data_IF_746150039290
#
_entry.id   IF_746150039290
#
_cell.length_a   1.000
_cell.length_b   1.000
_cell.length_c   1.000
_cell.angle_alpha   90.00
_cell.angle_beta   90.00
_cell.angle_gamma   90.00
#
_symmetry.space_group_name_H-M   'P 1'
#
loop_
_entity.id
_entity.type
_entity.pdbx_description
1 polymer ?
#
# COMPACT_ATOMS: atom_id res chain seq x y z
N UNK A 1 -31.53 20.38 21.08
CA UNK A 1 -29.87 20.29 20.85
C UNK A 1 -29.56 19.13 19.52
N UNK A 2 -29.57 19.41 18.11
CA UNK A 2 -28.67 18.45 17.05
C UNK A 2 -27.40 18.30 17.33
N UNK A 3 -27.29 17.10 17.87
CA UNK A 3 -25.76 17.17 18.66
C UNK A 3 -25.42 16.40 16.52
N UNK A 4 -24.67 17.33 15.61
CA UNK A 4 -24.13 17.00 14.72
C UNK A 4 -23.52 15.40 14.78
N UNK A 5 -23.35 14.47 14.22
CA UNK A 5 -21.53 13.47 14.24
C UNK A 5 -20.76 14.27 13.75
N UNK A 6 -19.79 13.97 14.21
CA UNK A 6 -18.76 15.22 13.57
C UNK A 6 -17.98 14.21 12.42
N UNK A 7 -18.46 14.99 11.58
CA UNK A 7 -17.08 14.47 10.62
C UNK A 7 -15.93 14.14 10.66
N UNK A 8 -15.45 13.04 9.94
CA UNK A 8 -14.60 12.39 10.56
C UNK A 8 -13.60 13.58 10.27
N UNK A 9 -12.36 13.75 10.51
CA UNK A 9 -11.43 14.69 10.18
C UNK A 9 -10.30 13.99 9.57
N UNK A 10 -9.96 14.66 7.94
CA UNK A 10 -9.13 13.69 6.91
C UNK A 10 -7.93 14.52 7.14
N UNK A 11 -6.78 14.00 7.99
CA UNK A 11 -5.25 14.57 7.98
C UNK A 11 -4.99 14.61 6.48
N UNK A 12 -4.26 15.94 5.99
CA UNK A 12 -3.46 15.51 4.85
C UNK A 12 -2.23 15.92 4.54
N UNK A 13 -1.34 15.33 6.16
CA UNK A 13 -0.57 14.93 6.45
C UNK A 13 -0.36 13.31 6.15
N UNK A 14 -0.01 12.70 5.48
CA UNK A 14 0.37 11.40 5.88
C UNK A 14 1.63 10.40 5.14
N UNK A 15 2.11 9.47 6.18
CA UNK A 15 3.49 8.68 6.37
C UNK A 15 3.04 7.32 5.39
N UNK A 16 4.21 6.91 4.70
CA UNK A 16 4.01 5.77 4.01
C UNK A 16 5.69 5.47 4.51
N UNK A 17 5.39 4.34 5.55
CA UNK A 17 6.26 3.37 5.92
C UNK A 17 6.07 2.13 6.27
N UNK A 18 7.23 1.21 7.07
CA UNK A 18 6.54 0.18 7.80
C UNK A 18 6.11 0.49 8.51
N UNK A 19 5.09 -0.72 8.82
CA UNK A 19 5.03 -0.76 10.52
C UNK A 19 5.90 -0.79 11.50
N UNK A 20 6.15 -0.42 13.26
CA UNK A 20 6.75 -0.29 13.66
C UNK A 20 6.67 -1.24 15.20
N UNK A 21 4.76 0.27 15.43
CA UNK A 21 4.42 -0.75 16.35
C UNK A 21 3.30 -1.62 16.36
N UNK A 22 2.78 -1.86 17.54
CA UNK A 22 1.97 -3.14 17.75
C UNK A 22 0.87 -2.50 17.27
N UNK A 23 0.48 -1.20 17.58
CA UNK A 23 -0.69 -0.82 16.75
C UNK A 23 -1.08 -0.77 15.67
N UNK A 24 0.19 -0.62 14.86
CA UNK A 24 0.10 -0.40 13.51
C UNK A 24 -0.50 -1.40 13.02
N UNK A 25 0.10 -2.59 13.64
CA UNK A 25 0.13 -4.40 12.72
C UNK A 25 -1.17 -4.14 13.00
N UNK A 26 -1.84 -4.05 13.95
CA UNK A 26 -3.44 -4.26 14.66
C UNK A 26 -4.37 -3.72 13.73
N UNK A 27 -3.86 -2.32 13.45
CA UNK A 27 -4.80 -1.38 12.79
C UNK A 27 -4.20 -2.18 10.92
N UNK A 28 -3.54 -2.69 10.69
CA UNK A 28 -3.07 -3.27 9.23
C UNK A 28 -3.93 -4.16 8.86
N UNK A 29 -4.43 -5.48 10.23
CA UNK A 29 -4.75 -6.45 10.23
C UNK A 29 -6.21 -6.16 9.90
N UNK A 30 -6.64 -5.34 10.92
CA UNK A 30 -8.04 -4.79 10.56
C UNK A 30 -8.33 -4.08 9.80
N UNK A 31 -7.71 -2.93 9.07
CA UNK A 31 -7.95 -2.70 7.34
C UNK A 31 -7.96 -3.88 6.57
N UNK A 32 -7.22 -4.81 6.39
CA UNK A 32 -7.06 -5.59 5.32
C UNK A 32 -8.75 -6.62 5.21
N UNK A 33 -8.83 -6.77 6.79
CA UNK A 33 -9.93 -7.73 6.84
C UNK A 33 -11.46 -7.18 6.64
N UNK A 34 -11.64 -5.72 6.87
CA UNK A 34 -12.71 -4.74 6.85
C UNK A 34 -12.67 -4.65 5.16
N UNK A 35 -11.86 -4.39 4.35
CA UNK A 35 -11.46 -4.28 2.97
C UNK A 35 -11.79 -5.58 1.87
N UNK A 36 -10.89 -6.50 2.47
CA UNK A 36 -10.80 -7.95 1.54
C UNK A 36 -12.17 -9.09 1.86
N UNK A 37 -12.51 -8.94 3.49
CA UNK A 37 -13.40 -9.65 4.23
C UNK A 37 -15.24 -9.04 4.09
N UNK A 38 -15.19 -7.78 4.55
CA UNK A 38 -16.18 -7.07 4.70
C UNK A 38 -16.47 -6.08 3.40
N UNK A 39 -16.08 -5.69 2.87
CA UNK A 39 -16.16 -4.76 1.64
C UNK A 39 -16.44 -5.72 0.73
N UNK A 40 -15.32 -6.21 -0.06
CA UNK A 40 -14.94 -7.02 -0.92
C UNK A 40 -16.17 -8.37 -1.34
N UNK A 41 -15.97 -9.07 0.19
CA UNK A 41 -16.09 -10.20 0.60
C UNK A 41 -15.45 -11.28 -0.61
N UNK A 42 -14.34 -10.98 -0.77
CA UNK A 42 -13.10 -12.35 -1.49
C UNK A 42 -12.89 -13.07 -0.57
N UNK A 43 -12.75 -12.74 0.92
CA UNK A 43 -12.39 -13.95 1.59
C UNK A 43 -13.58 -13.63 3.20
N UNK A 44 -13.59 -15.13 3.13
CA UNK A 44 -14.85 -15.17 4.71
C UNK A 44 -14.17 -14.35 6.10
N UNK A 45 -13.14 -15.23 6.48
CA UNK A 45 -12.74 -14.87 8.05
C UNK A 45 -11.33 -13.92 7.71
N UNK A 46 -10.76 -14.20 6.87
CA UNK A 46 -9.40 -13.89 7.15
C UNK A 46 -9.23 -13.72 5.81
N UNK A 47 -7.92 -12.82 5.48
CA UNK A 47 -7.53 -12.70 3.88
C UNK A 47 -5.53 -13.00 4.22
N UNK A 48 -5.22 -13.34 5.64
CA UNK A 48 -4.22 -13.80 5.82
C UNK A 48 -3.61 -15.02 4.97
N UNK A 49 -2.46 -15.59 4.71
CA UNK A 49 -1.98 -16.47 3.52
C UNK A 49 -0.73 -16.76 4.20
N UNK A 50 -0.14 -17.81 3.88
CA UNK A 50 1.39 -18.15 4.00
C UNK A 50 2.32 -17.07 3.35
N UNK A 51 2.11 -16.00 2.56
CA UNK A 51 2.75 -15.19 2.06
C UNK A 51 3.11 -14.08 3.18
N UNK A 52 2.36 -13.54 3.79
CA UNK A 52 2.32 -12.94 4.77
C UNK A 52 3.31 -13.29 5.94
N UNK A 53 4.30 -14.38 5.93
CA UNK A 53 5.28 -14.43 6.51
C UNK A 53 6.54 -14.29 6.28
N UNK A 54 6.71 -14.08 5.51
CA UNK A 54 7.38 -13.35 4.21
C UNK A 54 7.77 -12.48 3.88
N UNK A 55 6.27 -11.62 3.71
CA UNK A 55 6.01 -10.39 2.97
C UNK A 55 6.26 -9.02 3.66
N UNK A 56 6.83 -7.97 3.01
CA UNK A 56 6.86 -6.92 4.09
C UNK A 56 6.21 -5.86 3.69
N UNK A 57 5.38 -5.55 5.16
CA UNK A 57 3.74 -4.89 5.14
C UNK A 57 4.41 -3.27 4.69
N UNK A 58 3.80 -2.84 4.20
CA UNK A 58 3.22 -1.13 4.25
C UNK A 58 2.27 -0.80 4.17
N UNK A 59 2.41 0.51 5.01
CA UNK A 59 1.32 1.24 5.65
C UNK A 59 1.52 2.83 4.92
N UNK A 60 0.30 3.39 4.80
CA UNK A 60 -0.21 4.65 4.94
C UNK A 60 -0.71 5.37 6.26
N UNK A 61 -0.46 6.15 6.95
CA UNK A 61 -0.89 6.65 8.50
C UNK A 61 -1.13 8.55 8.11
N UNK A 62 -2.55 8.32 8.51
CA UNK A 62 -2.75 9.82 8.77
C UNK A 62 -1.86 10.69 9.97
N UNK A 63 -2.08 11.67 10.16
CA UNK A 63 -1.22 12.32 11.53
C UNK A 63 -2.23 13.56 12.55
N UNK A 64 -2.49 13.11 13.41
CA UNK A 64 -3.11 14.25 14.15
C UNK A 64 -2.51 14.54 14.88
N UNK A 65 -2.32 15.86 14.98
CA UNK A 65 -1.39 16.90 16.07
C UNK A 65 -0.47 16.49 16.13
N UNK A 66 0.53 16.54 14.91
CA UNK A 66 2.03 16.08 14.70
C UNK A 66 2.27 14.78 15.08
N UNK A 67 0.83 13.47 15.72
CA UNK A 67 1.21 12.23 16.24
C UNK A 67 0.52 11.31 14.50
N UNK A 68 1.32 9.81 14.89
CA UNK A 68 0.74 9.34 14.05
C UNK A 68 -0.38 8.71 14.59
N UNK A 69 -1.74 8.66 14.00
CA UNK A 69 -3.39 8.36 14.62
C UNK A 69 -4.12 7.41 13.88
N UNK A 70 -3.65 6.91 12.98
CA UNK A 70 -4.77 5.63 11.85
C UNK A 70 -3.70 5.34 11.18
N UNK A 71 -3.83 4.39 10.24
CA UNK A 71 -3.71 3.61 9.36
C UNK A 71 -5.15 3.71 8.48
N UNK A 72 -4.49 4.42 7.49
CA UNK A 72 -5.09 4.55 6.21
C UNK A 72 -5.39 3.85 5.24
N UNK A 73 -4.43 2.87 4.86
CA UNK A 73 -4.02 2.40 3.68
C UNK A 73 -2.92 1.33 3.86
N UNK A 74 -2.67 0.32 2.93
CA UNK A 74 -1.80 -0.73 2.71
C UNK A 74 -1.48 -1.54 1.69
N UNK A 75 -0.49 -2.13 1.61
CA UNK A 75 0.02 -3.04 0.46
C UNK A 75 1.03 -3.67 1.08
N UNK A 76 1.28 -5.26 0.39
CA UNK A 76 2.41 -5.58 0.99
C UNK A 76 2.97 -5.91 0.24
N UNK A 77 4.84 -6.36 -0.32
CA UNK A 77 5.40 -6.94 -0.96
C UNK A 77 5.79 -8.41 -0.69
N UNK A 78 6.40 -8.88 -1.72
CA UNK A 78 7.11 -10.03 -1.46
C UNK A 78 7.99 -10.47 -2.74
N UNK A 79 9.39 -10.93 -2.22
CA UNK A 79 9.69 -11.65 -3.11
C UNK A 79 9.62 -13.19 -3.07
N UNK A 80 9.59 -13.64 -4.61
CA UNK A 80 9.21 -15.08 -4.49
C UNK A 80 10.17 -15.83 -5.39
N UNK A 81 10.84 -15.37 -6.13
CA UNK A 81 12.40 -15.55 -6.78
C UNK A 81 13.39 -14.40 -6.64
N UNK A 82 14.52 -14.69 -6.65
CA UNK A 82 15.65 -14.02 -6.53
C UNK A 82 15.29 -12.83 -7.41
N UNK A 83 15.00 -11.64 -7.54
CA UNK A 83 14.99 -10.27 -8.23
C UNK A 83 13.51 -10.39 -8.79
N UNK A 84 12.92 -11.15 -8.52
CA UNK A 84 11.20 -11.29 -8.77
C UNK A 84 10.57 -10.60 -7.67
N UNK A 85 9.87 -9.96 -7.81
CA UNK A 85 8.93 -8.95 -6.43
C UNK A 85 7.72 -9.16 -6.94
N UNK A 86 6.54 -9.25 -6.30
CA UNK A 86 5.21 -9.13 -6.11
C UNK A 86 4.71 -8.10 -5.21
N UNK A 87 3.81 -7.54 -5.71
CA UNK A 87 2.84 -6.15 -4.96
C UNK A 87 0.96 -7.56 -4.56
N UNK A 88 0.46 -7.04 -3.60
CA UNK A 88 -0.41 -8.11 -2.91
C UNK A 88 -1.64 -7.32 -1.97
N UNK A 89 -2.26 -7.19 -2.18
CA UNK A 89 -3.40 -6.97 -0.93
C UNK A 89 -3.47 -4.89 -0.60
N UNK A 90 -3.21 -4.36 -2.08
CA UNK A 90 -3.84 -2.99 -1.72
C UNK A 90 -4.69 -2.80 -1.41
N UNK A 91 -5.10 -1.76 -0.93
CA UNK A 91 -6.75 -0.90 0.03
C UNK A 91 -6.28 0.13 0.87
N UNK A 92 -7.26 0.96 0.66
CA UNK A 92 -7.25 2.14 1.18
C UNK A 92 -8.45 2.25 1.99
N UNK A 93 -8.70 2.79 3.16
CA UNK A 93 -10.14 3.00 3.45
C UNK A 93 -11.19 4.20 3.22
N UNK A 94 -12.36 4.12 2.80
CA UNK A 94 -13.01 4.49 1.72
C UNK A 94 -13.16 5.75 1.89
N UNK A 95 -12.96 6.96 3.49
CA UNK A 95 -12.54 8.14 3.31
C UNK A 95 -12.12 8.72 2.63
N UNK A 96 -10.39 8.19 1.98
CA UNK A 96 -9.06 8.34 1.86
C UNK A 96 -9.14 7.72 0.72
N UNK A 97 -9.84 7.11 -0.06
CA UNK A 97 -9.88 6.14 -1.61
C UNK A 97 -9.32 8.10 -2.44
N UNK A 98 -10.25 8.92 -2.39
CA UNK A 98 -10.07 9.92 -3.31
C UNK A 98 -9.70 10.89 -2.83
N UNK A 99 -8.70 11.17 -1.86
CA UNK A 99 -7.82 12.30 -1.48
C UNK A 99 -6.45 11.99 -2.29
N UNK A 100 -6.49 13.03 -3.37
CA UNK A 100 -5.29 13.57 -3.80
C UNK A 100 -4.69 14.44 -3.45
N UNK A 101 -4.44 15.02 -2.34
CA UNK A 101 -3.72 16.48 -2.19
C UNK A 101 -3.23 15.57 -0.68
N UNK A 102 -2.16 16.23 -0.47
CA UNK A 102 -1.68 15.83 0.66
C UNK A 102 -0.14 15.85 1.26
N UNK A 103 -0.04 16.80 2.12
CA UNK A 103 1.46 16.87 2.49
C UNK A 103 2.22 15.24 2.72
N UNK A 104 3.64 14.76 2.22
CA UNK A 104 3.74 13.06 3.04
C UNK A 104 4.85 13.19 3.05
N UNK A 105 5.63 12.02 3.86
CA UNK A 105 7.25 11.95 4.26
C UNK A 105 6.92 10.22 3.94
N UNK A 106 8.36 9.63 3.44
CA UNK A 106 8.49 8.94 3.64
C UNK A 106 8.24 8.12 2.02
N UNK A 107 8.05 8.95 1.00
CA UNK A 107 7.44 8.73 -0.14
C UNK A 107 8.92 8.83 -0.91
N UNK A 108 9.68 10.02 -0.60
CA UNK A 108 10.93 10.92 -1.57
C UNK A 108 12.17 10.74 -0.61
N UNK A 109 13.14 10.86 -0.96
CA UNK A 109 14.21 10.36 -0.50
C UNK A 109 14.96 12.42 0.38
N UNK A 110 14.23 13.21 -0.58
CA UNK A 110 14.45 15.19 -0.28
C UNK A 110 13.71 15.40 1.35
N UNK A 111 13.06 14.69 1.90
CA UNK A 111 12.03 14.63 3.02
C UNK A 111 11.51 15.74 3.17
N UNK A 112 11.15 16.36 1.49
CA UNK A 112 9.81 17.95 1.20
C UNK A 112 8.44 17.54 1.89
N UNK A 113 8.23 17.92 2.73
CA UNK A 113 6.90 17.50 3.27
C UNK A 113 5.53 18.10 2.41
N UNK A 114 6.29 18.57 1.53
CA UNK A 114 4.50 19.41 0.56
C UNK A 114 5.21 18.68 -0.62
N UNK A 115 4.50 18.28 -1.58
CA UNK A 115 4.84 17.67 -3.00
C UNK A 115 3.32 18.12 -3.67
N UNK A 116 2.95 18.81 -4.79
CA UNK A 116 1.67 19.00 -5.46
C UNK A 116 1.55 17.70 -6.21
N UNK A 117 0.84 16.70 -5.39
CA UNK A 117 0.89 15.13 -5.64
C UNK A 117 -0.63 14.87 -6.94
N UNK A 118 -0.50 14.62 -7.78
CA UNK A 118 -1.72 14.22 -8.42
C UNK A 118 -2.18 12.92 -8.26
N UNK A 119 -1.70 12.13 -8.01
CA UNK A 119 -1.59 10.68 -7.19
C UNK A 119 -2.87 10.70 -6.22
N UNK A 120 -3.51 9.60 -5.94
CA UNK A 120 -4.30 9.65 -4.68
C UNK A 120 -3.23 8.81 -3.87
N UNK A 121 -3.70 8.20 -2.44
CA UNK A 121 -3.51 7.31 -1.67
C UNK A 121 -2.58 5.94 -2.19
N UNK A 122 -3.63 5.39 -3.20
CA UNK A 122 -3.31 3.94 -3.34
C UNK A 122 -1.95 4.27 -4.42
N UNK A 123 -2.32 5.14 -4.74
CA UNK A 123 -0.84 5.43 -5.98
C UNK A 123 0.13 5.73 -5.18
N UNK A 124 0.11 6.38 -4.21
CA UNK A 124 1.30 6.95 -3.18
C UNK A 124 1.67 5.63 -2.69
N UNK A 125 1.22 4.55 -2.32
CA UNK A 125 1.23 3.36 -1.48
C UNK A 125 2.13 2.54 -2.81
N UNK A 126 1.53 2.65 -3.93
CA UNK A 126 2.21 1.46 -5.13
C UNK A 126 3.48 2.19 -5.47
N UNK A 127 3.47 3.22 -5.40
CA UNK A 127 5.13 3.95 -5.85
C UNK A 127 5.87 3.48 -4.58
N UNK A 128 5.74 3.83 -3.43
CA UNK A 128 6.55 2.93 -2.08
C UNK A 128 6.50 1.70 -2.15
N UNK A 129 6.18 0.71 -2.93
CA UNK A 129 5.83 -0.85 -2.93
C UNK A 129 7.03 -0.78 -3.27
N UNK A 130 7.00 -0.31 -5.12
CA UNK A 130 7.66 -0.36 -5.99
C UNK A 130 9.25 0.23 -5.97
N UNK A 131 8.90 1.45 -5.19
CA UNK A 131 10.58 2.03 -5.15
C UNK A 131 11.14 1.39 -4.21
N UNK A 132 10.23 0.04 -2.63
CA UNK A 132 10.91 -0.33 -2.14
C UNK A 132 11.39 -1.45 -2.29
N UNK A 133 10.70 -2.11 -3.41
CA UNK A 133 11.49 -3.54 -3.84
C UNK A 133 12.52 -3.31 -4.88
N UNK A 134 12.51 -1.70 -5.78
CA UNK A 134 14.06 -1.30 -6.35
C UNK A 134 15.22 -1.35 -5.68
N UNK A 135 15.04 -0.83 -4.17
CA UNK A 135 16.20 -0.66 -3.74
C UNK A 135 16.36 -1.79 -2.88
N UNK A 136 15.79 -3.23 -2.61
CA UNK A 136 16.15 -4.55 -2.01
C UNK A 136 17.01 -5.33 -3.27
N UNK A 137 16.57 -4.77 -4.47
CA UNK A 137 17.07 -5.13 -5.96
C UNK A 137 16.51 -6.11 -6.79
N UNK A 138 14.99 -5.37 -7.26
CA UNK A 138 14.36 -5.79 -7.71
C UNK A 138 14.17 -5.61 -9.33
N UNK A 139 14.34 -6.86 -10.08
CA UNK A 139 14.91 -6.90 -11.49
C UNK A 139 13.26 -6.76 -12.10
N UNK A 140 11.74 -7.27 -11.74
CA UNK A 140 10.94 -7.12 -12.43
C UNK A 140 9.68 -7.24 -10.80
N UNK A 141 8.80 -7.04 -11.19
CA UNK A 141 7.29 -5.95 -9.91
C UNK A 141 5.97 -6.54 -10.77
N UNK A 142 5.86 -8.11 -10.09
CA UNK A 142 4.39 -8.23 -11.15
C UNK A 142 3.61 -7.74 -9.72
N UNK A 143 2.15 -7.81 -10.02
CA UNK A 143 0.45 -8.00 -9.22
C UNK A 143 -0.72 -8.16 -10.11
N UNK A 144 -1.31 -9.16 -9.29
CA UNK A 144 -2.60 -9.29 -10.01
C UNK A 144 -3.49 -8.14 -9.57
N UNK A 145 -4.11 -7.68 -10.65
CA UNK A 145 -4.86 -6.48 -10.53
C UNK A 145 -6.49 -6.62 -10.53
N UNK A 146 -7.51 -6.69 -9.86
CA UNK A 146 -8.52 -6.39 -10.47
C UNK A 146 -8.94 -5.77 -11.85
N UNK A 147 -9.87 -6.04 -12.50
CA UNK A 147 -10.54 -5.34 -14.04
C UNK A 147 -10.74 -4.30 -13.53
N UNK A 148 -11.60 -3.79 -12.77
CA UNK A 148 -11.97 -2.46 -12.85
C UNK A 148 -10.55 -1.42 -12.03
N UNK A 149 -9.34 -2.28 -11.56
CA UNK A 149 -7.94 -1.03 -11.20
C UNK A 149 -7.61 -1.06 -12.40
N UNK A 150 -7.60 -1.90 -13.46
CA UNK A 150 -6.32 -1.99 -14.42
C UNK A 150 -6.15 -0.96 -15.12
N UNK A 151 -6.80 0.54 -15.22
CA UNK A 151 -7.07 1.51 -16.20
C UNK A 151 -6.03 2.66 -14.72
N UNK A 152 -6.08 1.93 -13.79
CA UNK A 152 -5.85 3.35 -12.93
C UNK A 152 -4.27 2.55 -12.75
N UNK A 153 -3.83 1.18 -12.80
CA UNK A 153 -2.23 0.60 -12.72
C UNK A 153 -1.83 1.09 -14.32
N UNK A 154 -1.92 1.19 -15.63
CA UNK A 154 -1.86 1.68 -16.95
C UNK A 154 -1.47 3.29 -16.59
N UNK A 155 -1.68 3.83 -15.87
CA UNK A 155 -1.46 5.36 -15.85
C UNK A 155 -0.33 5.13 -14.69
N UNK A 156 -0.23 4.27 -13.93
CA UNK A 156 1.63 4.20 -12.57
C UNK A 156 2.51 3.06 -13.62
N UNK A 157 2.20 3.40 -14.96
CA UNK A 157 3.08 2.55 -15.86
C UNK A 157 3.23 1.03 -15.75
N UNK A 158 1.57 0.74 -15.71
CA UNK A 158 1.80 -0.82 -15.64
C UNK A 158 1.36 -1.62 -16.60
N UNK A 159 2.09 -2.20 -17.35
CA UNK A 159 1.45 -3.04 -18.39
C UNK A 159 0.44 -4.60 -18.35
N UNK A 160 -0.74 -4.73 -18.37
CA UNK A 160 -1.06 -6.14 -18.54
C UNK A 160 -0.08 -7.11 -19.64
N UNK A 161 -0.09 -8.59 -18.75
CA UNK A 161 0.58 -9.88 -19.87
C UNK A 161 -0.47 -10.54 -19.96
N UNK A 162 -1.53 -11.12 -18.52
CA UNK A 162 -2.25 -11.52 -19.35
C UNK A 162 -3.39 -11.89 -17.94
N UNK A 163 -4.46 -12.14 -18.77
CA UNK A 163 -5.85 -12.36 -17.56
C UNK A 163 -6.03 -13.58 -17.09
N UNK A 164 -6.76 -13.45 -15.99
CA UNK A 164 -6.72 -15.35 -14.64
C UNK A 164 -7.92 -14.59 -13.96
N UNK A 165 -9.00 -15.52 -14.08
CA UNK A 165 -10.05 -15.54 -12.59
C UNK A 165 -9.32 -15.98 -11.23
N UNK A 166 -9.42 -15.16 -10.24
CA UNK A 166 -8.77 -15.36 -8.76
C UNK A 166 -10.48 -14.95 -8.00
N UNK A 167 -10.61 -16.12 -6.91
CA UNK A 167 -11.49 -16.29 -6.40
C UNK A 167 -12.72 -15.26 -7.58
N UNK A 168 -13.19 -15.87 -7.65
CA UNK A 168 -14.61 -15.39 -9.26
C UNK A 168 -14.39 -14.58 -9.49
N UNK A 169 -13.22 -13.77 -9.67
CA UNK A 169 -13.26 -12.17 -10.29
C UNK A 169 -11.97 -12.54 -11.73
N UNK A 170 -12.40 -11.31 -12.34
CA UNK A 170 -11.43 -11.26 -13.46
C UNK A 170 -10.36 -10.46 -12.43
N UNK A 171 -9.18 -11.18 -13.26
CA UNK A 171 -7.47 -10.12 -12.66
C UNK A 171 -6.86 -9.94 -14.08
N UNK A 172 -6.32 -9.40 -14.08
CA UNK A 172 -4.94 -8.82 -14.67
C UNK A 172 -3.52 -9.67 -14.08
N UNK A 173 -2.89 -10.23 -14.76
CA UNK A 173 -1.25 -10.09 -14.27
C UNK A 173 -0.77 -8.97 -14.95
N UNK A 174 -0.65 -7.86 -14.24
CA UNK A 174 0.74 -6.76 -14.14
C UNK A 174 1.74 -6.68 -13.87
N UNK A 175 2.66 -6.36 -14.78
CA UNK A 175 4.15 -5.87 -14.74
C UNK A 175 4.25 -4.38 -14.69
N UNK A 176 5.27 -4.27 -14.18
CA UNK A 176 5.93 -2.61 -13.51
C UNK A 176 6.74 -2.47 -14.76
N UNK A 177 6.59 -1.04 -15.12
CA UNK A 177 8.08 -0.61 -15.95
C UNK A 177 8.62 0.15 -14.77
N UNK A 178 9.17 -0.80 -14.29
CA UNK A 178 10.52 -0.35 -13.18
C UNK A 178 11.68 0.55 -13.62
N UNK A 179 11.73 1.77 -14.51
CA UNK A 179 12.50 2.38 -15.47
C UNK A 179 11.58 4.01 -14.61
N UNK A 180 10.44 3.81 -14.51
CA UNK A 180 9.29 4.92 -14.22
C UNK A 180 9.79 5.21 -12.54
N UNK A 181 10.40 4.57 -11.74
CA UNK A 181 10.14 4.38 -10.55
C UNK A 181 11.83 4.55 -9.77
N UNK A 182 12.23 5.35 -9.18
CA UNK A 182 13.48 5.70 -8.19
C UNK A 182 13.59 4.73 -6.82
N UNK A 183 14.32 3.84 -6.79
CA UNK A 183 14.72 3.46 -5.12
C UNK A 183 14.39 3.90 -4.26
N UNK A 184 13.61 3.63 -3.37
CA UNK A 184 13.43 4.58 -1.74
C UNK A 184 14.68 3.97 -1.37
N UNK A 185 15.15 5.41 -0.48
CA UNK A 185 16.11 5.19 0.93
C UNK A 185 15.40 4.09 1.86
N UNK A 186 15.89 3.36 2.23
CA UNK A 186 15.62 2.08 2.95
C UNK A 186 16.61 2.19 4.22
N UNK A 187 16.15 2.48 5.42
CA UNK A 187 17.37 2.02 6.42
C UNK A 187 17.41 0.39 7.01
N UNK A 188 18.41 -0.23 7.01
CA UNK A 188 18.14 -1.61 7.23
C UNK A 188 17.54 -2.13 8.53
N UNK A 189 17.56 -0.37 9.38
CA UNK A 189 16.99 -0.93 10.96
C UNK A 189 15.81 -0.79 10.89
N UNK A 190 14.79 -0.44 9.79
CA UNK A 190 13.58 -0.22 9.08
C UNK A 190 13.08 -1.72 9.24
N UNK A 191 13.57 -2.14 8.37
CA UNK A 191 13.49 -3.64 8.05
C UNK A 191 14.14 -4.86 9.51
N UNK A 192 14.67 -4.86 10.10
CA UNK A 192 15.22 -5.44 10.95
C UNK A 192 14.19 -5.96 11.95
N UNK A 193 12.74 -5.18 12.57
CA UNK A 193 11.72 -5.83 13.27
C UNK A 193 11.22 -6.69 13.00
N UNK A 194 10.93 -7.82 11.76
CA UNK A 194 10.56 -8.52 11.39
C UNK A 194 11.41 -10.06 11.64
N UNK A 195 12.63 -9.67 12.51
CA UNK A 195 13.20 -11.12 12.63
C UNK A 195 13.30 -11.20 14.07
N UNK A 196 12.67 -10.59 15.29
CA UNK A 196 12.49 -10.37 16.86
C UNK A 196 11.06 -10.59 17.13
N UNK A 197 10.50 -11.40 16.20
CA UNK A 197 9.10 -11.54 17.09
C UNK A 197 8.84 -13.00 16.88
#
# INVERSE_FOLDING_TARGET
MIIETPTPYKCNYITFDFPQEKWQYEQYWALRKSIFCDEQKIFQDTDQDDIDELAIPIVAECNYAGQLDQVIGEVRIDERQPGVWWGSRLGVSIPYRQLSRFNTSGLFDDQIAIHPFTMNVGGALIYKAVSTALALGSTSFFAYVQEQNVNFFKRMHWESQQTDTLHGKLHHLMECDLSCYRPSAISLAQMNHKIAI
#
